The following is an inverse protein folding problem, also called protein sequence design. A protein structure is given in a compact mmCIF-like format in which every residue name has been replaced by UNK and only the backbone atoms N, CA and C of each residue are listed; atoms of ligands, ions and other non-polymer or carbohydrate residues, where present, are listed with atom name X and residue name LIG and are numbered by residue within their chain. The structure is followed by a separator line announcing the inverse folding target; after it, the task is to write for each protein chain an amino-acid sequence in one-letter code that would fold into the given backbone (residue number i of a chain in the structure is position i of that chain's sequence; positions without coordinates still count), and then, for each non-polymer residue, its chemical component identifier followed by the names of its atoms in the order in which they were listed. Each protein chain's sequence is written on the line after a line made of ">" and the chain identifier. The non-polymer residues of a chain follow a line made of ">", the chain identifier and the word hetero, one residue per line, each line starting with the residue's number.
data_IF_719941221978
#
_entry.id   IF_719941221978
#
_cell.length_a   1.000
_cell.length_b   1.000
_cell.length_c   1.000
_cell.angle_alpha   90.00
_cell.angle_beta   90.00
_cell.angle_gamma   90.00
#
_symmetry.space_group_name_H-M   'P 1'
#
loop_
_entity.id
_entity.type
_entity.pdbx_description
1 polymer ?
#
# COMPACT_ATOMS: atom_id res chain seq x y z
N UNK A 1 -7.90 35.26 2.68
CA UNK A 1 -6.98 35.12 1.82
C UNK A 1 -5.68 33.82 2.27
N UNK A 2 -6.17 32.90 1.34
CA UNK A 2 -4.82 31.64 1.32
C UNK A 2 -4.10 32.27 0.72
N UNK A 3 -2.60 32.68 1.68
CA UNK A 3 -1.30 33.07 1.09
C UNK A 3 -0.78 31.87 0.52
N UNK A 4 -0.61 31.63 -1.02
CA UNK A 4 -0.05 30.63 -1.84
C UNK A 4 1.49 30.30 -1.44
N UNK A 5 1.94 28.84 -1.13
CA UNK A 5 3.43 29.06 -0.61
C UNK A 5 4.29 29.85 -2.49
N UNK A 6 5.31 30.51 -1.56
CA UNK A 6 6.64 30.90 -3.05
C UNK A 6 7.05 29.51 -3.11
N UNK A 7 7.52 29.32 -4.42
CA UNK A 7 8.28 28.18 -5.31
C UNK A 7 9.35 27.74 -4.39
N UNK A 8 9.99 28.59 -3.75
CA UNK A 8 11.16 27.92 -2.72
C UNK A 8 10.17 26.72 -1.82
N UNK A 9 9.31 27.42 -0.99
CA UNK A 9 8.39 26.22 0.06
C UNK A 9 7.82 25.30 -0.94
N UNK A 10 7.09 25.69 -1.89
CA UNK A 10 6.83 24.40 -2.70
C UNK A 10 8.11 23.33 -3.03
N UNK A 11 9.04 23.36 -3.71
CA UNK A 11 9.93 22.49 -3.76
C UNK A 11 10.36 21.62 -2.74
N UNK A 12 10.56 22.66 -1.46
CA UNK A 12 10.87 22.04 0.00
C UNK A 12 9.91 20.90 0.31
N UNK A 13 8.77 21.38 0.14
CA UNK A 13 7.27 20.40 0.44
C UNK A 13 7.23 19.54 -0.51
N UNK A 14 7.24 19.55 -1.77
CA UNK A 14 7.35 18.32 -2.93
C UNK A 14 8.58 17.27 -2.65
N UNK A 15 10.07 18.01 -1.86
CA UNK A 15 11.10 17.27 -1.80
C UNK A 15 10.80 16.44 -0.61
N UNK A 16 10.36 16.72 0.44
CA UNK A 16 9.88 16.06 1.84
C UNK A 16 8.58 15.35 1.58
N UNK A 17 7.39 15.26 1.15
CA UNK A 17 6.65 14.69 0.58
C UNK A 17 6.79 13.77 -0.13
N UNK A 18 7.73 13.46 -0.76
CA UNK A 18 8.46 12.24 -2.17
C UNK A 18 9.50 11.33 -1.20
N UNK A 19 10.50 12.08 -0.47
CA UNK A 19 10.96 11.46 0.59
C UNK A 19 10.40 10.38 1.37
N UNK A 20 9.23 11.13 2.23
CA UNK A 20 8.30 10.22 3.23
C UNK A 20 7.29 9.13 2.72
N UNK A 21 6.65 9.68 1.44
CA UNK A 21 6.34 8.49 0.58
C UNK A 21 7.46 7.35 0.41
N UNK A 22 8.40 7.49 -0.04
CA UNK A 22 9.41 6.66 -0.83
C UNK A 22 9.73 5.61 0.59
N UNK A 23 10.31 6.87 1.91
CA UNK A 23 10.24 6.14 2.88
C UNK A 23 9.26 5.09 3.76
N UNK A 24 7.72 5.33 3.74
CA UNK A 24 6.29 4.48 4.00
C UNK A 24 6.24 3.77 3.35
N UNK A 25 7.09 3.36 1.88
CA UNK A 25 6.63 2.30 0.75
C UNK A 25 7.84 1.42 1.55
N UNK A 26 9.38 1.58 1.91
CA UNK A 26 10.04 0.65 2.21
C UNK A 26 10.14 0.60 3.93
N UNK A 27 9.97 1.00 4.49
CA UNK A 27 9.15 0.48 5.95
C UNK A 27 8.48 -0.11 5.86
N UNK A 28 7.30 -0.62 5.54
CA UNK A 28 6.18 -1.24 5.04
C UNK A 28 6.79 -2.55 4.16
N UNK A 29 7.40 -2.47 2.80
CA UNK A 29 7.94 -4.00 2.80
C UNK A 29 9.04 -4.68 3.68
N UNK A 30 9.67 -3.65 4.66
CA UNK A 30 10.56 -4.37 5.12
C UNK A 30 9.44 -5.39 6.36
N UNK A 31 8.64 -4.31 7.26
CA UNK A 31 8.02 -5.27 7.83
C UNK A 31 7.21 -5.65 7.79
N UNK A 32 6.62 -6.42 6.20
CA UNK A 32 6.06 -7.34 5.72
C UNK A 32 6.75 -8.93 6.48
N UNK A 33 8.09 -8.73 5.46
CA UNK A 33 9.36 -9.77 5.61
C UNK A 33 9.74 -10.13 7.14
N UNK A 34 10.00 -9.01 7.86
CA UNK A 34 9.76 -9.30 9.40
C UNK A 34 8.71 -10.23 10.11
N UNK A 35 7.68 -9.46 9.16
CA UNK A 35 6.48 -10.24 9.89
C UNK A 35 6.07 -11.67 9.24
N UNK A 36 6.90 -12.26 8.23
CA UNK A 36 6.84 -13.71 7.36
C UNK A 36 7.81 -14.51 8.47
N UNK A 37 8.98 -13.70 8.47
CA UNK A 37 10.00 -14.47 9.34
C UNK A 37 9.79 -14.75 10.75
N UNK A 38 8.69 -13.81 11.73
CA UNK A 38 8.10 -13.94 13.07
C UNK A 38 7.60 -15.42 12.69
N UNK A 39 6.61 -15.09 11.82
CA UNK A 39 5.52 -16.39 11.54
C UNK A 39 5.94 -17.63 11.33
N UNK A 40 6.82 -17.27 10.53
CA UNK A 40 7.63 -18.73 10.10
C UNK A 40 8.39 -19.21 11.33
N UNK A 41 9.41 -18.45 11.92
CA UNK A 41 10.01 -18.51 13.14
C UNK A 41 8.79 -19.97 14.56
N UNK A 42 7.87 -19.16 14.31
CA UNK A 42 6.46 -19.91 15.51
C UNK A 42 5.90 -20.56 15.06
N UNK A 43 5.45 -20.95 13.18
CA UNK A 43 5.26 -22.30 12.94
C UNK A 43 5.93 -23.30 13.01
N UNK A 44 7.34 -23.16 12.86
CA UNK A 44 8.58 -24.19 12.61
C UNK A 44 8.62 -24.65 14.47
N UNK A 45 8.63 -23.52 15.32
CA UNK A 45 8.86 -23.84 16.53
C UNK A 45 7.49 -25.17 17.09
N UNK A 46 6.60 -24.38 16.60
CA UNK A 46 5.32 -25.81 16.70
C UNK A 46 5.58 -26.84 15.66
N UNK A 47 6.67 -27.37 15.53
CA UNK A 47 6.74 -28.40 14.76
C UNK A 47 5.98 -28.44 13.48
N UNK A 48 5.16 -27.23 12.46
CA UNK A 48 4.91 -27.24 11.36
C UNK A 48 5.49 -26.59 10.23
N UNK A 49 5.87 -28.21 9.71
CA UNK A 49 7.07 -27.56 8.14
C UNK A 49 6.25 -27.70 7.13
N UNK A 50 6.98 -26.56 6.32
CA UNK A 50 6.03 -26.61 4.77
C UNK A 50 6.72 -26.53 3.50
N UNK A 51 6.66 -27.41 2.26
CA UNK A 51 7.85 -27.91 1.56
C UNK A 51 7.32 -26.77 0.30
N UNK A 52 6.77 -25.83 0.26
CA UNK A 52 6.51 -25.22 -0.87
C UNK A 52 6.31 -24.02 -0.21
N UNK A 53 5.28 -23.33 0.22
CA UNK A 53 5.73 -21.69 0.69
C UNK A 53 4.94 -21.78 1.72
N UNK A 54 4.86 -21.23 2.93
CA UNK A 54 4.63 -20.85 3.98
C UNK A 54 3.37 -20.03 3.95
N UNK A 55 2.26 -20.51 5.24
CA UNK A 55 1.04 -19.45 4.84
C UNK A 55 0.78 -18.06 5.50
N UNK A 56 2.01 -17.54 5.97
CA UNK A 56 2.15 -16.64 6.52
C UNK A 56 2.97 -16.00 5.19
N UNK A 57 2.98 -16.24 3.95
CA UNK A 57 3.66 -15.47 2.91
C UNK A 57 4.07 -14.13 3.06
N UNK A 58 4.80 -13.45 2.48
CA UNK A 58 4.83 -11.77 2.13
C UNK A 58 3.64 -11.77 1.11
N UNK A 59 3.61 -12.12 0.03
CA UNK A 59 2.45 -11.86 -1.00
C UNK A 59 1.56 -12.10 -0.03
N UNK A 60 0.73 -13.19 0.85
CA UNK A 60 -0.31 -13.06 1.20
C UNK A 60 -0.64 -11.66 2.47
N UNK A 61 0.40 -11.65 2.66
CA UNK A 61 0.57 -10.48 3.93
C UNK A 61 0.58 -9.17 3.08
N UNK A 62 1.24 -8.93 2.06
CA UNK A 62 0.75 -7.54 1.26
C UNK A 62 -0.68 -7.65 0.84
N UNK A 63 -1.57 -9.19 0.42
CA UNK A 63 -2.70 -8.45 -0.07
C UNK A 63 -3.95 -8.48 1.02
N UNK A 64 -3.78 -8.86 2.17
CA UNK A 64 -4.30 -8.88 3.45
C UNK A 64 -4.19 -7.35 3.69
N UNK A 65 -2.93 -6.71 3.87
CA UNK A 65 -2.62 -5.36 3.74
C UNK A 65 -2.78 -4.50 3.16
N UNK A 66 -2.79 -4.66 2.13
CA UNK A 66 -3.48 -4.02 0.99
C UNK A 66 -5.05 -3.66 1.45
N UNK A 67 -5.62 -4.84 1.24
CA UNK A 67 -7.08 -5.21 1.30
C UNK A 67 -7.82 -4.04 2.37
N UNK A 68 -6.93 -4.21 4.13
CA UNK A 68 -7.41 -3.98 4.89
C UNK A 68 -7.32 -1.84 4.82
N UNK A 69 -6.14 -1.59 4.55
CA UNK A 69 -5.30 -0.20 3.91
C UNK A 69 -6.71 0.26 2.91
N UNK A 70 -7.44 -0.29 1.97
CA UNK A 70 -8.07 0.34 1.30
C UNK A 70 -9.66 0.42 1.91
N UNK A 71 -9.77 -0.61 2.22
CA UNK A 71 -11.23 -0.67 3.19
C UNK A 71 -11.14 0.90 4.15
N UNK A 72 -10.16 0.67 4.95
CA UNK A 72 -10.06 1.92 5.60
C UNK A 72 -9.87 3.32 5.05
N UNK A 73 -9.46 3.26 4.09
CA UNK A 73 -9.81 4.53 2.75
C UNK A 73 -11.01 4.90 1.94
N UNK A 74 -11.58 3.89 1.59
CA UNK A 74 -13.55 4.42 1.53
C UNK A 74 -13.92 4.00 2.83
N UNK A 75 -14.20 3.49 3.66
CA UNK A 75 -14.76 3.65 5.29
C UNK A 75 -15.73 2.83 4.70
N UNK A 76 -15.86 1.93 3.75
CA UNK A 76 -17.11 1.17 3.28
C UNK A 76 -18.05 1.59 2.61
N UNK A 77 -17.50 2.89 1.91
CA UNK A 77 -18.50 3.63 1.05
C UNK A 77 -17.67 3.09 -0.23
N UNK A 78 -18.86 2.36 -1.24
CA UNK A 78 -18.63 1.69 -2.54
C UNK A 78 -18.50 2.83 -3.81
N UNK A 79 -18.91 4.08 -3.89
CA UNK A 79 -18.61 4.69 -4.58
C UNK A 79 -17.09 5.62 -4.35
N UNK A 80 -16.96 5.79 -3.18
CA UNK A 80 -15.64 6.27 -2.90
C UNK A 80 -14.70 5.08 -3.66
N UNK A 81 -14.77 3.69 -2.98
CA UNK A 81 -14.39 3.08 -3.72
C UNK A 81 -13.67 2.83 -5.04
N UNK A 82 -14.91 3.02 -5.70
CA UNK A 82 -15.09 3.23 -6.95
C UNK A 82 -14.31 3.86 -7.20
N UNK A 83 -14.38 5.40 -7.07
CA UNK A 83 -13.99 6.44 -7.71
C UNK A 83 -12.10 6.23 -7.62
N UNK A 84 -11.60 5.43 -6.24
CA UNK A 84 -10.36 5.73 -6.15
C UNK A 84 -9.66 4.51 -7.34
N UNK A 85 -10.43 3.32 -7.01
CA UNK A 85 -10.08 2.32 -8.42
C UNK A 85 -10.00 3.32 -10.00
N UNK A 86 -11.40 3.81 -10.41
CA UNK A 86 -11.02 4.55 -11.37
C UNK A 86 -9.80 5.64 -11.51
N UNK A 87 -9.52 6.44 -10.77
CA UNK A 87 -8.63 7.18 -10.51
C UNK A 87 -6.87 6.65 -10.79
N UNK A 88 -6.80 5.08 -9.86
CA UNK A 88 -5.63 4.30 -9.71
C UNK A 88 -5.76 4.18 -11.14
N UNK A 89 -6.84 3.42 -12.14
CA UNK A 89 -6.85 2.41 -13.64
C UNK A 89 -6.32 3.84 -14.52
N UNK A 90 -6.88 5.48 -14.62
CA UNK A 90 -6.76 6.30 -15.40
C UNK A 90 -5.16 6.33 -15.32
N UNK A 91 -4.50 6.52 -14.20
CA UNK A 91 -3.18 6.87 -13.84
C UNK A 91 -2.19 5.75 -14.48
N UNK A 92 -2.48 4.26 -14.78
CA UNK A 92 -1.64 3.60 -15.06
C UNK A 92 -2.31 3.02 -16.40
N UNK A 93 -3.26 4.22 -17.37
CA UNK A 93 -3.85 3.50 -18.60
C UNK A 93 -4.48 2.60 -18.55
N UNK A 94 -5.08 2.02 -17.59
CA UNK A 94 -6.12 0.99 -17.81
C UNK A 94 -7.36 1.10 -16.52
N UNK A 95 -7.90 1.91 -18.26
CA UNK A 95 -9.55 2.52 -18.15
C UNK A 95 -10.26 2.14 -19.77
N UNK A 96 -11.70 1.60 -19.27
CA UNK A 96 -12.34 1.88 -20.75
C UNK A 96 -12.94 3.52 -20.54
N UNK A 97 -12.85 3.39 -22.14
CA UNK A 97 -13.56 4.55 -22.17
C UNK A 97 -15.04 4.54 -22.75
N UNK A 98 -15.54 3.98 -21.25
CA UNK A 98 -16.89 4.20 -21.60
C UNK A 98 -17.90 5.28 -22.02
N UNK A 99 -17.38 5.94 -22.65
CA UNK A 99 -17.88 7.03 -23.04
C UNK A 99 -17.91 7.49 -24.77
N UNK A 100 -18.67 7.28 -25.54
CA UNK A 100 -19.01 7.39 -26.99
C UNK A 100 -20.18 8.31 -26.46
#
# INVERSE_FOLDING_TARGET
>A
MSESFSDAEKKIISETITFYVEKLINDTVELIHQTEREADKRLSEAGIQFDLYSPANRDYLTAVLHENLFDRLHKGDPETARLILTMNGKRVGVYKDDEA
#
